data_IF_662036920739
#
_entry.id   IF_662036920739
#
_cell.length_a   1.000
_cell.length_b   1.000
_cell.length_c   1.000
_cell.angle_alpha   90.00
_cell.angle_beta   90.00
_cell.angle_gamma   90.00
#
_symmetry.space_group_name_H-M   'P 1'
#
loop_
_entity.id
_entity.type
_entity.pdbx_description
1 polymer ?
#
# COMPACT_ATOMS: atom_id res chain seq x y z
N UNK A 1 -5.20 -17.44 72.97
CA UNK A 1 -4.90 -16.20 73.13
C UNK A 1 -3.70 -15.53 73.41
N UNK A 2 -3.02 -14.66 72.40
CA UNK A 2 -2.81 -14.63 70.95
C UNK A 2 -1.74 -13.62 70.86
N UNK A 3 -0.80 -13.88 70.12
CA UNK A 3 0.16 -13.13 69.09
C UNK A 3 -0.34 -13.28 67.47
N UNK A 4 -0.78 -12.88 66.81
CA UNK A 4 -0.61 -13.15 65.25
C UNK A 4 0.48 -12.34 64.79
N UNK A 5 1.52 -12.72 63.92
CA UNK A 5 2.22 -12.24 62.63
C UNK A 5 2.14 -12.79 61.30
N UNK A 6 1.50 -11.67 60.78
CA UNK A 6 0.78 -11.67 59.17
C UNK A 6 1.67 -12.60 58.00
N UNK A 7 0.96 -13.13 57.52
CA UNK A 7 1.56 -13.43 55.82
C UNK A 7 1.77 -12.02 54.99
N UNK A 8 2.81 -12.40 54.39
CA UNK A 8 3.12 -11.57 53.40
C UNK A 8 2.43 -12.17 52.15
N UNK A 9 1.86 -11.33 51.54
CA UNK A 9 1.41 -11.71 50.10
C UNK A 9 2.74 -11.83 49.28
N UNK A 10 3.26 -12.57 48.13
CA UNK A 10 4.30 -12.22 47.35
C UNK A 10 3.42 -12.20 46.08
N UNK A 11 3.10 -10.72 45.48
CA UNK A 11 2.83 -10.37 44.33
C UNK A 11 3.54 -10.48 43.52
N UNK A 12 3.45 -11.97 42.56
CA UNK A 12 4.16 -11.79 41.42
C UNK A 12 3.62 -10.41 40.87
N UNK A 13 4.90 -9.60 40.14
CA UNK A 13 4.90 -8.84 39.24
C UNK A 13 5.19 -9.41 38.14
N UNK A 14 4.41 -10.08 37.38
CA UNK A 14 4.48 -10.25 35.61
C UNK A 14 4.50 -8.89 35.33
N UNK A 15 6.11 -8.25 35.07
CA UNK A 15 6.55 -7.31 34.00
C UNK A 15 5.93 -8.23 32.33
N UNK A 16 5.10 -7.26 32.09
CA UNK A 16 4.56 -6.98 30.83
C UNK A 16 5.72 -6.36 30.35
N UNK A 17 6.62 -7.29 29.37
CA UNK A 17 7.57 -7.16 28.62
C UNK A 17 6.44 -6.44 27.57
N UNK A 18 6.86 -5.30 27.59
CA UNK A 18 6.11 -4.74 26.03
C UNK A 18 7.02 -5.08 24.72
N UNK A 19 6.13 -5.48 24.04
CA UNK A 19 6.10 -6.06 22.72
C UNK A 19 7.13 -4.73 21.54
N UNK A 20 8.22 -5.12 21.77
CA UNK A 20 9.29 -3.82 20.80
C UNK A 20 8.28 -3.58 19.79
N UNK A 21 7.61 -2.47 19.11
CA UNK A 21 7.23 -2.59 18.16
C UNK A 21 8.14 -2.30 16.31
N UNK A 22 7.97 -3.25 15.73
CA UNK A 22 8.78 -3.72 14.40
C UNK A 22 8.34 -1.77 13.54
N UNK A 23 9.53 -1.73 13.07
CA UNK A 23 9.86 -0.60 12.03
C UNK A 23 8.32 -1.08 10.94
N UNK A 24 7.69 -0.77 10.55
CA UNK A 24 6.37 -0.53 9.45
C UNK A 24 6.97 0.94 8.44
N UNK A 25 6.59 0.73 7.17
CA UNK A 25 7.17 1.69 6.27
C UNK A 25 5.68 1.86 5.10
N UNK A 26 5.22 2.54 5.14
CA UNK A 26 4.04 3.24 3.98
C UNK A 26 4.93 4.04 3.33
N UNK A 27 5.22 3.68 1.81
CA UNK A 27 5.73 4.51 1.30
C UNK A 27 5.05 5.62 0.50
N UNK A 28 4.65 7.05 0.26
CA UNK A 28 3.75 7.26 -0.18
C UNK A 28 3.78 8.93 -1.38
N UNK A 29 3.45 8.11 -2.29
CA UNK A 29 4.46 8.61 -3.79
C UNK A 29 3.15 9.83 -4.41
N UNK A 30 3.09 10.76 -5.42
CA UNK A 30 2.10 11.46 -5.46
C UNK A 30 2.61 10.84 -7.48
N UNK A 31 0.54 11.08 -8.08
CA UNK A 31 0.58 10.27 -8.98
C UNK A 31 1.65 10.81 -10.51
N UNK A 32 1.50 12.58 -10.66
CA UNK A 32 2.76 13.14 -11.07
C UNK A 32 3.98 12.13 -10.88
N UNK A 33 4.48 11.48 -10.56
CA UNK A 33 5.58 10.85 -11.12
C UNK A 33 6.05 10.40 -12.60
N UNK A 34 4.63 9.95 -13.01
CA UNK A 34 4.03 9.43 -14.08
C UNK A 34 3.37 10.30 -15.18
N UNK A 35 3.39 11.60 -14.67
CA UNK A 35 2.65 12.87 -15.85
C UNK A 35 3.43 13.15 -16.64
N UNK A 36 3.05 13.46 -17.88
CA UNK A 36 3.89 13.94 -19.26
C UNK A 36 5.07 14.66 -18.55
N UNK A 37 4.99 15.70 -17.68
CA UNK A 37 6.30 16.76 -17.30
C UNK A 37 7.46 15.57 -17.02
N UNK A 38 7.19 14.60 -16.43
CA UNK A 38 8.53 13.56 -15.74
C UNK A 38 8.70 12.32 -16.91
N UNK A 39 7.38 11.98 -17.62
CA UNK A 39 8.08 11.10 -18.69
C UNK A 39 6.83 10.93 -20.17
N UNK A 40 7.43 10.76 -21.49
CA UNK A 40 6.45 10.92 -22.49
C UNK A 40 5.85 9.38 -23.47
N UNK A 41 6.26 8.33 -22.10
CA UNK A 41 6.16 7.15 -23.12
C UNK A 41 5.30 6.12 -21.77
N UNK A 42 4.19 5.38 -22.41
CA UNK A 42 3.96 4.57 -21.38
C UNK A 42 4.92 3.47 -20.98
N UNK A 43 5.96 3.06 -21.86
CA UNK A 43 7.00 2.35 -21.46
C UNK A 43 8.25 3.04 -20.31
N UNK A 44 8.07 4.62 -20.64
CA UNK A 44 9.07 5.30 -19.39
C UNK A 44 8.37 5.21 -18.37
N UNK A 45 7.03 5.56 -18.05
CA UNK A 45 6.16 5.42 -16.99
C UNK A 45 6.30 3.38 -16.37
N UNK A 46 5.80 2.80 -17.09
CA UNK A 46 6.00 1.36 -16.46
C UNK A 46 7.70 1.68 -15.78
N UNK A 47 8.89 1.76 -16.59
CA UNK A 47 10.19 1.47 -15.67
C UNK A 47 10.15 2.55 -14.75
N UNK A 48 9.99 3.73 -14.21
CA UNK A 48 9.30 4.37 -13.03
C UNK A 48 8.59 3.84 -11.74
N UNK A 49 7.44 3.33 -12.39
CA UNK A 49 6.75 2.38 -11.61
C UNK A 49 7.64 1.00 -11.05
N UNK A 50 7.79 0.44 -12.05
CA UNK A 50 8.46 -0.90 -11.86
C UNK A 50 10.10 -0.46 -10.63
N UNK A 51 10.51 0.61 -11.28
CA UNK A 51 11.85 1.09 -9.72
C UNK A 51 11.13 1.64 -8.71
N UNK A 52 10.49 2.13 -8.32
CA UNK A 52 9.43 2.07 -7.18
C UNK A 52 8.79 0.80 -6.76
N UNK A 53 8.35 0.02 -7.25
CA UNK A 53 7.62 -1.37 -7.01
C UNK A 53 9.34 -1.94 -6.39
N UNK A 54 10.52 -1.94 -7.20
CA UNK A 54 11.85 -2.62 -6.86
C UNK A 54 12.44 -2.34 -5.25
N UNK A 55 12.24 -0.59 -5.40
CA UNK A 55 12.56 -0.18 -3.87
C UNK A 55 12.30 -0.15 -2.83
N UNK A 56 10.43 -0.59 -3.41
CA UNK A 56 9.70 -0.71 -2.03
C UNK A 56 9.87 -2.31 -1.77
N UNK A 57 9.98 -3.49 -2.74
CA UNK A 57 10.11 -4.89 -2.33
C UNK A 57 12.05 -5.11 -1.63
N UNK A 58 13.42 -4.22 -1.74
CA UNK A 58 14.25 -4.29 -1.31
C UNK A 58 14.37 -3.81 0.09
N UNK A 59 13.57 -2.91 0.77
CA UNK A 59 13.19 -2.06 2.05
C UNK A 59 12.05 -2.74 2.27
N UNK A 60 11.57 -3.96 2.12
CA UNK A 60 10.41 -4.74 3.02
C UNK A 60 9.15 -3.08 3.10
N UNK A 61 9.24 -2.60 2.23
CA UNK A 61 7.54 -1.59 2.63
C UNK A 61 6.32 -2.30 2.49
N UNK A 62 5.73 -1.82 3.60
CA UNK A 62 4.20 -2.00 3.64
C UNK A 62 3.42 -2.01 2.61
N UNK A 63 3.06 -0.85 2.32
CA UNK A 63 2.15 -0.33 1.18
C UNK A 63 2.95 0.85 0.74
N UNK A 64 2.48 0.86 -0.62
CA UNK A 64 2.35 1.80 -1.38
C UNK A 64 1.28 2.90 -1.94
N UNK A 65 1.32 3.83 -1.52
CA UNK A 65 0.12 5.07 -1.26
C UNK A 65 0.46 5.77 -2.20
N UNK A 66 -0.30 5.27 -3.71
CA UNK A 66 -0.65 6.68 -4.71
C UNK A 66 -1.29 8.02 -3.97
N UNK A 67 -0.93 8.94 -3.95
CA UNK A 67 -1.49 10.18 -4.25
C UNK A 67 -2.20 10.92 -4.96
N UNK A 68 -3.23 11.25 -5.42
CA UNK A 68 -3.86 11.58 -6.45
C UNK A 68 -3.21 13.26 -5.85
N UNK A 69 -2.18 13.52 -7.20
CA UNK A 69 -2.40 14.91 -7.62
C UNK A 69 -3.34 16.12 -7.87
N UNK A 70 -4.09 16.96 -7.14
CA UNK A 70 -5.13 17.88 -7.42
C UNK A 70 -5.06 18.14 -8.87
N UNK A 71 -5.78 18.04 -9.54
CA UNK A 71 -5.98 19.04 -10.95
C UNK A 71 -6.61 20.40 -10.71
N UNK A 72 -5.56 21.41 -11.47
CA UNK A 72 -5.62 22.73 -11.46
C UNK A 72 -7.36 23.05 -12.00
N UNK A 73 -8.17 24.01 -11.38
CA UNK A 73 -9.67 24.38 -11.98
C UNK A 73 -9.82 24.14 -13.39
N UNK A 74 -8.63 24.37 -14.39
CA UNK A 74 -8.88 24.59 -15.65
C UNK A 74 -8.78 22.92 -16.34
N UNK A 75 -9.23 21.48 -15.65
CA UNK A 75 -9.60 20.90 -16.65
C UNK A 75 -10.64 20.19 -16.83
N UNK A 76 -11.32 20.91 -17.64
CA UNK A 76 -13.23 20.75 -18.17
C UNK A 76 -13.06 19.46 -18.31
N UNK A 77 -11.72 18.44 -18.97
CA UNK A 77 -11.97 17.18 -19.01
C UNK A 77 -12.71 16.47 -18.36
N UNK A 78 -13.97 15.93 -17.89
CA UNK A 78 -14.21 15.06 -17.51
C UNK A 78 -15.46 15.36 -16.29
N UNK A 79 -16.50 16.22 -16.42
CA UNK A 79 -17.87 16.29 -16.17
C UNK A 79 -18.53 15.69 -17.08
N UNK A 80 -18.08 13.70 -16.66
CA UNK A 80 -19.14 12.94 -17.15
C UNK A 80 -20.31 13.37 -15.84
N UNK A 81 -21.06 13.39 -16.43
CA UNK A 81 -22.59 13.59 -16.05
C UNK A 81 -22.86 11.99 -15.76
N UNK A 82 -22.78 11.24 -14.79
CA UNK A 82 -23.73 9.33 -14.40
C UNK A 82 -24.15 9.52 -13.41
N UNK A 83 -25.11 10.15 -13.12
CA UNK A 83 -26.18 9.63 -12.64
C UNK A 83 -26.64 9.43 -11.10
N UNK A 84 -27.66 10.98 -11.04
CA UNK A 84 -27.79 10.93 -9.51
C UNK A 84 -28.56 9.58 -9.13
N UNK A 85 -28.55 9.35 -8.15
CA UNK A 85 -29.69 8.75 -7.02
C UNK A 85 -29.30 9.72 -5.76
N UNK A 86 -29.85 10.37 -5.25
CA UNK A 86 -30.30 11.09 -4.07
C UNK A 86 -31.09 9.71 -3.12
N UNK A 87 -30.56 9.57 -2.36
CA UNK A 87 -30.47 8.65 -1.08
C UNK A 87 -31.08 9.56 -0.62
N UNK A 88 -32.38 9.90 0.22
CA UNK A 88 -32.81 10.30 1.10
C UNK A 88 -32.37 10.13 2.70
N UNK A 89 -31.52 9.71 3.17
CA UNK A 89 -31.18 9.72 4.12
C UNK A 89 -29.39 10.43 4.14
N UNK A 90 -29.56 11.54 5.31
CA UNK A 90 -28.70 12.26 5.81
C UNK A 90 -27.45 11.88 6.34
N UNK A 91 -26.62 11.12 5.97
CA UNK A 91 -25.49 10.75 5.98
C UNK A 91 -24.14 11.65 5.09
N UNK A 92 -23.61 12.62 5.55
CA UNK A 92 -22.75 12.96 5.09
C UNK A 92 -21.29 12.04 4.46
N UNK A 93 -22.02 11.41 3.13
CA UNK A 93 -20.99 10.88 2.91
C UNK A 93 -19.85 11.42 2.05
N UNK A 94 -17.94 11.39 2.77
CA UNK A 94 -17.25 12.06 2.39
C UNK A 94 -17.07 12.26 1.10
N UNK A 95 -17.21 13.55 -0.03
CA UNK A 95 -17.31 13.09 -1.32
C UNK A 95 -15.63 12.77 -1.62
N UNK A 96 -15.50 11.73 -2.32
CA UNK A 96 -14.08 11.03 -2.38
C UNK A 96 -14.20 11.50 -4.51
N UNK A 97 -13.19 12.23 -4.53
CA UNK A 97 -12.75 12.59 -5.72
C UNK A 97 -13.06 11.30 -6.53
N UNK A 98 -13.36 11.15 -8.08
CA UNK A 98 -13.15 10.73 -8.76
C UNK A 98 -11.65 10.16 -9.23
N UNK A 99 -10.98 8.96 -9.09
CA UNK A 99 -9.64 8.98 -9.17
C UNK A 99 -9.29 9.57 -10.94
N UNK A 100 -8.10 9.43 -11.07
CA UNK A 100 -8.06 10.15 -12.27
C UNK A 100 -7.13 8.75 -13.36
N UNK A 101 -6.76 8.77 -14.67
CA UNK A 101 -6.41 8.23 -15.08
C UNK A 101 -4.85 7.62 -14.99
N UNK A 102 -3.71 8.61 -14.56
CA UNK A 102 -2.29 8.74 -14.39
C UNK A 102 -2.10 8.04 -12.70
N UNK A 103 -3.14 8.43 -12.30
CA UNK A 103 -3.68 7.61 -10.60
C UNK A 103 -3.92 6.16 -11.00
N UNK A 104 -4.87 5.72 -11.79
CA UNK A 104 -5.18 4.53 -11.75
C UNK A 104 -4.06 3.89 -12.65
N UNK A 105 -3.38 4.14 -13.58
CA UNK A 105 -2.11 3.55 -14.49
C UNK A 105 -1.14 3.46 -13.24
N UNK A 106 -0.55 4.29 -12.73
CA UNK A 106 0.36 3.78 -11.27
C UNK A 106 0.15 2.99 -10.67
N UNK A 107 -1.07 2.93 -9.33
CA UNK A 107 -1.63 1.93 -8.77
C UNK A 107 -1.58 0.41 -9.47
N UNK A 108 -2.27 0.37 -10.86
CA UNK A 108 -2.31 -0.69 -11.74
C UNK A 108 -0.87 -1.09 -12.23
N UNK A 109 -0.18 -0.41 -12.16
CA UNK A 109 1.51 -1.28 -12.29
C UNK A 109 1.90 -1.57 -11.54
N UNK A 110 1.88 -1.06 -10.23
CA UNK A 110 2.49 -1.18 -9.02
C UNK A 110 1.96 -2.51 -7.98
N UNK A 111 0.51 -2.65 -8.39
CA UNK A 111 -0.14 -3.56 -8.53
C UNK A 111 -0.16 -5.09 -9.18
N UNK A 112 0.31 -4.69 -10.58
CA UNK A 112 0.98 -6.08 -11.34
C UNK A 112 2.71 -6.50 -10.63
N UNK A 113 3.09 -5.55 -10.76
CA UNK A 113 4.45 -5.50 -10.25
C UNK A 113 4.55 -6.75 -8.71
N UNK A 114 3.57 -6.89 -8.27
CA UNK A 114 3.27 -7.59 -7.10
C UNK A 114 2.71 -8.86 -7.15
N UNK A 115 2.09 -8.84 -8.67
CA UNK A 115 1.14 -10.38 -8.30
C UNK A 115 1.89 -11.00 -9.56
N UNK A 116 1.32 -12.45 -9.35
CA UNK A 116 2.51 -13.32 -9.72
C UNK A 116 1.57 -13.46 -11.07
N UNK A 117 2.33 -13.58 -12.36
CA UNK A 117 1.88 -14.21 -13.75
C UNK A 117 0.47 -14.72 -13.84
N UNK A 118 0.28 -16.03 -13.01
CA UNK A 118 -0.99 -16.46 -13.21
C UNK A 118 -2.55 -16.38 -12.98
N UNK A 119 -1.86 -14.84 -11.44
CA UNK A 119 -3.05 -14.57 -10.88
C UNK A 119 -3.34 -12.97 -11.67
N UNK A 120 -2.55 -12.62 -12.91
CA UNK A 120 -3.04 -11.22 -12.90
C UNK A 120 -4.30 -10.94 -13.60
N UNK A 121 -5.25 -11.57 -14.23
CA UNK A 121 -6.75 -12.05 -14.80
C UNK A 121 -7.61 -12.28 -13.13
N UNK A 122 -7.15 -13.00 -12.47
CA UNK A 122 -7.84 -12.68 -10.66
C UNK A 122 -7.78 -11.97 -10.44
N UNK A 123 -7.08 -10.82 -10.12
CA UNK A 123 -6.89 -9.64 -9.53
C UNK A 123 -7.38 -8.19 -10.44
N UNK A 124 -6.96 -8.84 -11.97
CA UNK A 124 -7.38 -7.46 -13.16
C UNK A 124 -8.86 -7.82 -13.76
N UNK A 125 -9.02 -8.46 -13.77
CA UNK A 125 -10.33 -8.89 -14.49
C UNK A 125 -11.80 -8.27 -14.21
N UNK A 126 -12.20 -7.79 -13.30
CA UNK A 126 -12.83 -6.77 -12.65
C UNK A 126 -12.62 -5.39 -12.91
N UNK A 127 -10.79 -4.81 -13.40
CA UNK A 127 -10.48 -3.38 -12.94
C UNK A 127 -10.55 -2.92 -14.24
N UNK A 128 -11.21 -1.54 -13.80
CA UNK A 128 -11.30 -0.59 -15.28
C UNK A 128 -10.28 -0.41 -15.95
N UNK A 129 -9.00 -0.56 -15.33
CA UNK A 129 -7.31 -0.56 -16.44
C UNK A 129 -7.84 -1.41 -17.52
N UNK A 130 -7.65 -0.93 -18.68
CA UNK A 130 -6.79 -1.63 -20.02
C UNK A 130 -5.91 -2.64 -19.46
N UNK A 131 -6.02 -3.86 -19.87
CA UNK A 131 -4.66 -4.92 -19.81
C UNK A 131 -3.68 -4.52 -20.71
N UNK A 132 -3.60 -3.68 -21.60
CA UNK A 132 -2.81 -3.64 -22.93
C UNK A 132 -1.53 -2.68 -22.11
N UNK A 133 -2.26 -2.12 -21.09
CA UNK A 133 -1.58 -0.74 -20.54
C UNK A 133 -0.35 -1.63 -19.89
N UNK A 134 -0.39 -2.92 -19.05
CA UNK A 134 1.06 -4.05 -19.17
C UNK A 134 1.76 -4.12 -19.51
N UNK A 135 1.51 -3.68 -21.08
CA UNK A 135 2.76 -4.74 -22.38
C UNK A 135 4.00 -4.70 -21.91
N UNK A 136 4.08 -3.19 -21.97
CA UNK A 136 5.52 -3.01 -21.25
C UNK A 136 6.23 -3.60 -20.01
N UNK A 137 5.03 -4.25 -18.68
CA UNK A 137 5.52 -4.54 -17.84
C UNK A 137 5.88 -6.12 -17.80
N UNK A 138 5.36 -6.53 -18.40
CA UNK A 138 5.50 -7.90 -19.20
C UNK A 138 6.67 -8.49 -19.10
N UNK A 139 7.37 -7.65 -19.89
CA UNK A 139 8.72 -7.55 -20.99
C UNK A 139 9.72 -7.32 -19.80
N UNK A 140 9.70 -6.58 -18.70
CA UNK A 140 10.57 -6.88 -17.36
C UNK A 140 11.07 -7.84 -16.59
N UNK A 141 12.11 -8.11 -16.36
CA UNK A 141 12.51 -9.01 -15.04
C UNK A 141 11.26 -8.99 -13.65
N UNK A 142 11.13 -10.07 -13.43
CA UNK A 142 10.08 -10.18 -12.30
C UNK A 142 11.03 -9.32 -11.28
N UNK A 143 10.39 -8.71 -10.24
CA UNK A 143 11.13 -8.27 -9.05
C UNK A 143 11.67 -9.39 -7.90
N UNK A 144 13.22 -9.74 -7.93
CA UNK A 144 13.79 -10.86 -7.12
C UNK A 144 13.43 -11.07 -5.90
N UNK A 145 12.95 -10.16 -4.99
CA UNK A 145 12.48 -9.89 -3.56
C UNK A 145 11.52 -10.57 -3.17
N UNK A 146 10.68 -11.25 -4.47
CA UNK A 146 9.51 -11.83 -4.52
C UNK A 146 9.77 -13.20 -4.77
N UNK A 147 9.72 -14.15 -4.10
CA UNK A 147 10.15 -15.53 -3.78
C UNK A 147 9.39 -16.51 -4.50
N UNK A 148 7.96 -15.98 -4.21
CA UNK A 148 7.19 -16.51 -5.45
C UNK A 148 6.88 -16.04 -7.02
N UNK A 149 7.44 -15.38 -7.44
CA UNK A 149 7.80 -14.73 -8.74
C UNK A 149 8.96 -15.77 -9.57
N UNK A 150 9.66 -16.30 -8.58
CA UNK A 150 10.82 -17.28 -9.17
C UNK A 150 10.40 -18.50 -9.45
N UNK A 151 9.16 -18.55 -10.03
CA UNK A 151 8.63 -19.87 -10.27
C UNK A 151 8.34 -20.66 -10.93
N UNK A 152 10.57 -20.31 -11.90
CA UNK A 152 10.70 -22.29 -12.51
C UNK A 152 12.25 -22.46 -12.56
N UNK A 153 13.11 -22.15 -11.70
CA UNK A 153 14.61 -22.17 -11.79
C UNK A 153 14.96 -23.17 -10.12
N UNK A 154 14.02 -23.74 -9.44
CA UNK A 154 14.37 -24.27 -8.14
C UNK A 154 14.77 -23.59 -7.24
N UNK A 155 14.67 -22.55 -7.48
CA UNK A 155 14.55 -21.15 -5.83
C UNK A 155 13.46 -21.32 -5.95
N UNK A 156 12.53 -21.19 -5.77
CA UNK A 156 10.95 -20.82 -5.52
C UNK A 156 10.62 -22.30 -4.60
N UNK A 157 10.14 -21.59 -3.43
CA UNK A 157 10.11 -22.63 -2.47
C UNK A 157 8.56 -23.73 -3.26
N UNK A 158 8.62 -25.02 -3.97
CA UNK A 158 7.81 -25.57 -4.08
C UNK A 158 6.71 -25.75 -3.38
N UNK A 159 6.79 -25.87 -1.99
CA UNK A 159 6.62 -25.86 -0.81
C UNK A 159 5.03 -24.83 -0.43
N UNK A 160 5.31 -23.45 -1.06
CA UNK A 160 4.15 -21.84 -0.96
C UNK A 160 3.97 -21.66 -2.82
N UNK A 161 2.46 -21.32 -2.26
CA UNK A 161 1.93 -20.67 -3.70
C UNK A 161 1.26 -19.64 -3.37
N UNK A 162 1.18 -18.19 -3.77
CA UNK A 162 0.48 -17.18 -4.15
C UNK A 162 -0.69 -17.48 -4.69
N UNK A 163 -1.85 -17.15 -4.08
CA UNK A 163 -3.40 -17.88 -4.62
C UNK A 163 -4.31 -16.62 -4.30
N UNK A 164 -5.33 -16.27 -4.95
CA UNK A 164 -6.60 -15.82 -5.25
C UNK A 164 -7.97 -16.78 -4.70
N UNK A 165 -8.47 -16.11 -3.47
CA UNK A 165 -10.13 -17.08 -3.38
C UNK A 165 -10.70 -16.10 -4.19
N UNK A 166 -11.88 -17.79 -4.47
CA UNK A 166 -12.93 -17.10 -5.83
C UNK A 166 -13.86 -15.70 -5.17
N UNK A 167 -13.67 -14.83 -6.41
CA UNK A 167 -14.46 -13.69 -5.69
C UNK A 167 -16.16 -14.58 -6.47
N UNK A 168 -16.98 -13.84 -5.26
CA UNK A 168 -18.34 -14.31 -5.71
C UNK A 168 -18.80 -14.04 -7.00
N UNK A 169 -18.79 -14.75 -7.89
CA UNK A 169 -19.74 -14.26 -9.57
C UNK A 169 -21.21 -14.17 -9.80
N UNK A 170 -21.78 -14.09 -8.94
CA UNK A 170 -23.44 -14.11 -9.16
C UNK A 170 -23.73 -12.24 -8.36
N UNK A 171 -23.72 -11.55 -9.24
CA UNK A 171 -24.48 -10.15 -9.22
C UNK A 171 -25.91 -10.19 -8.66
N UNK A 172 -26.41 -11.25 -8.69
CA UNK A 172 -27.84 -11.59 -8.75
C UNK A 172 -28.14 -12.17 -6.94
N UNK A 173 -28.32 -11.35 -6.41
CA UNK A 173 -28.87 -11.83 -5.24
C UNK A 173 -30.12 -12.72 -5.10
N UNK A 174 -29.85 -13.80 -4.46
CA UNK A 174 -31.05 -14.71 -4.52
C UNK A 174 -31.99 -14.27 -3.52
N UNK A 175 -33.58 -14.37 -4.20
CA UNK A 175 -33.97 -14.29 -3.40
C UNK A 175 -35.10 -15.46 -2.80
N UNK A 176 -35.42 -15.33 -1.44
CA UNK A 176 -36.43 -15.73 -0.55
C UNK A 176 -37.69 -16.37 -1.43
N UNK A 177 -37.92 -17.51 -1.26
CA UNK A 177 -39.44 -18.35 -1.75
C UNK A 177 -40.40 -17.22 -1.74
N UNK A 178 -40.65 -16.03 -0.48
CA UNK A 178 -41.11 -14.89 -0.48
C UNK A 178 -40.58 -13.66 -1.03
N UNK A 179 -40.06 -13.75 -2.06
CA UNK A 179 -39.61 -12.57 -3.60
C UNK A 179 -38.76 -11.42 -2.45
N UNK A 180 -38.51 -11.40 -1.00
CA UNK A 180 -37.20 -10.97 -0.67
C UNK A 180 -35.98 -11.32 -1.12
N UNK A 181 -35.04 -10.16 -0.63
CA UNK A 181 -33.44 -10.63 -0.71
C UNK A 181 -33.28 -11.29 -0.19
N UNK A 182 -32.24 -12.61 0.16
CA UNK A 182 -31.85 -13.26 0.89
C UNK A 182 -30.58 -12.82 1.99
N UNK A 183 -30.82 -12.61 3.10
CA UNK A 183 -29.38 -12.01 3.74
C UNK A 183 -28.41 -12.71 3.70
N UNK A 184 -27.35 -11.71 3.37
CA UNK A 184 -25.77 -12.84 3.87
C UNK A 184 -25.32 -13.56 4.66
N UNK A 185 -24.98 -14.45 4.75
CA UNK A 185 -24.85 -15.12 6.13
C UNK A 185 -23.37 -14.82 6.01
N UNK A 186 -22.23 -15.47 7.36
CA UNK A 186 -20.56 -15.25 7.31
C UNK A 186 -20.14 -16.52 6.27
N UNK A 187 -21.01 -17.82 6.25
CA UNK A 187 -20.73 -18.94 5.56
C UNK A 187 -20.81 -18.14 3.90
N UNK A 188 -21.69 -17.79 3.85
CA UNK A 188 -21.92 -16.57 2.14
C UNK A 188 -20.32 -16.30 1.37
N UNK A 189 -19.62 -15.85 2.91
CA UNK A 189 -18.64 -15.07 2.36
C UNK A 189 -17.15 -15.97 2.30
N UNK A 190 -17.66 -17.07 2.67
CA UNK A 190 -16.04 -18.29 2.93
C UNK A 190 -16.03 -19.31 1.87
N UNK A 191 -14.81 -19.33 1.38
CA UNK A 191 -14.87 -20.55 0.46
C UNK A 191 -13.56 -21.28 0.26
N UNK A 192 -13.47 -22.56 0.53
CA UNK A 192 -12.44 -23.56 0.28
C UNK A 192 -11.28 -23.34 -0.96
N UNK A 193 -12.03 -22.44 -2.27
CA UNK A 193 -11.75 -22.93 -3.48
C UNK A 193 -10.76 -21.35 -3.66
N UNK A 194 -9.17 -22.21 -3.97
CA UNK A 194 -8.34 -20.39 -4.08
C UNK A 194 -7.60 -21.34 -5.95
N UNK A 195 -7.37 -19.90 -6.41
CA UNK A 195 -6.96 -20.29 -7.52
C UNK A 195 -5.15 -19.88 -7.08
N UNK A 196 -4.60 -20.93 -7.80
CA UNK A 196 -2.95 -20.97 -7.53
C UNK A 196 -2.20 -21.39 -8.62
N UNK A 197 -2.50 -21.38 -9.77
CA UNK A 197 -2.37 -21.38 -11.46
C UNK A 197 -1.92 -22.79 -11.83
N UNK A 198 -3.01 -23.33 -10.55
CA UNK A 198 -2.82 -24.76 -11.63
C UNK A 198 -4.43 -25.22 -12.51
N UNK A 199 -4.40 -26.18 -12.96
CA UNK A 199 -5.45 -26.60 -13.91
C UNK A 199 -7.17 -26.30 -13.58
N UNK A 200 -6.91 -26.80 -12.17
CA UNK A 200 -8.09 -27.05 -11.04
C UNK A 200 -7.67 -25.63 -9.76
N UNK A 201 -8.89 -25.43 -9.68
CA UNK A 201 -8.77 -24.78 -8.41
C UNK A 201 -8.20 -25.76 -6.88
N UNK A 202 -7.40 -25.37 -6.09
CA UNK A 202 -7.24 -26.52 -5.03
C UNK A 202 -8.11 -25.69 -4.16
N UNK A 203 -8.35 -26.90 -3.47
CA UNK A 203 -9.47 -26.94 -2.45
C UNK A 203 -8.52 -27.23 -0.69
N UNK A 204 -9.26 -26.65 -0.03
CA UNK A 204 -8.31 -26.12 1.21
C UNK A 204 -9.01 -26.90 2.50
N UNK A 205 -8.58 -27.34 2.96
CA UNK A 205 -9.37 -27.81 4.41
C UNK A 205 -10.13 -27.39 5.29
N UNK A 206 -9.93 -26.05 5.48
CA UNK A 206 -10.35 -24.88 5.99
C UNK A 206 -11.00 -23.48 5.39
N UNK A 207 -12.07 -23.39 5.37
CA UNK A 207 -12.88 -22.01 4.88
C UNK A 207 -12.20 -20.81 4.32
N UNK A 208 -11.78 -19.66 3.88
CA UNK A 208 -11.61 -18.62 4.05
C UNK A 208 -12.17 -17.47 3.32
N UNK A 209 -12.06 -16.05 3.70
CA UNK A 209 -12.85 -15.05 2.99
C UNK A 209 -12.32 -15.31 1.41
N UNK A 210 -13.58 -14.99 1.03
CA UNK A 210 -13.57 -14.79 -0.39
C UNK A 210 -12.97 -13.75 -1.06
N UNK A 211 -12.11 -13.41 -2.54
CA UNK A 211 -11.81 -12.47 -2.88
C UNK A 211 -10.47 -11.82 -2.03
N UNK A 212 -9.73 -12.56 -1.05
CA UNK A 212 -8.75 -12.52 -0.42
C UNK A 212 -7.45 -13.03 -1.44
N UNK A 213 -6.09 -12.57 -1.53
CA UNK A 213 -4.77 -13.17 -1.46
C UNK A 213 -4.31 -14.27 -0.70
N UNK A 214 -4.16 -14.77 -0.65
CA UNK A 214 -3.16 -16.20 0.16
C UNK A 214 -2.27 -16.86 0.27
N UNK A 215 -1.43 -17.13 0.89
CA UNK A 215 -0.64 -17.59 0.76
C UNK A 215 -0.68 -19.10 1.18
N UNK A 216 -0.40 -19.94 0.03
CA UNK A 216 -1.01 -21.21 0.59
C UNK A 216 0.60 -22.35 0.31
N UNK A 217 0.22 -23.53 1.71
CA UNK A 217 1.05 -24.39 1.82
C UNK A 217 0.59 -25.54 0.81
N UNK A 218 0.69 -25.90 -0.22
CA UNK A 218 0.84 -26.95 -1.40
C UNK A 218 0.45 -28.31 -1.04
N UNK A 219 1.13 -28.67 -0.03
CA UNK A 219 1.13 -30.31 0.71
C UNK A 219 0.37 -30.42 2.08
N UNK A 220 -0.34 -29.26 2.81
CA UNK A 220 -1.01 -28.82 4.05
C UNK A 220 -2.33 -28.43 3.06
N UNK A 221 -2.60 -28.18 2.21
CA UNK A 221 -3.86 -27.18 1.62
C UNK A 221 -4.26 -26.36 2.40
N UNK A 222 -3.44 -25.25 3.45
CA UNK A 222 -3.98 -25.00 4.52
C UNK A 222 -3.20 -23.35 3.48
N UNK A 223 -4.07 -22.04 4.25
CA UNK A 223 -3.69 -20.83 4.14
C UNK A 223 -2.67 -20.57 5.51
N UNK A 224 -1.71 -20.39 5.00
CA UNK A 224 -0.27 -19.66 5.98
C UNK A 224 -0.46 -17.98 5.70
N UNK A 225 0.78 -17.44 7.12
CA UNK A 225 1.46 -16.60 6.76
C UNK A 225 2.77 -16.75 5.88
N UNK A 226 3.37 -15.21 4.92
CA UNK A 226 4.02 -14.73 4.27
C UNK A 226 5.28 -15.32 5.40
N UNK A 227 5.22 -15.02 7.04
CA UNK A 227 6.26 -15.16 7.71
C UNK A 227 5.95 -16.78 8.06
N UNK A 228 5.59 -17.84 7.90
CA UNK A 228 5.84 -18.71 8.56
C UNK A 228 6.18 -19.24 6.27
N UNK A 229 6.11 -19.14 5.37
CA UNK A 229 6.20 -19.07 4.17
C UNK A 229 7.76 -18.89 3.66
N UNK A 230 7.84 -17.16 4.24
CA UNK A 230 9.07 -16.98 3.42
C UNK A 230 10.28 -16.11 4.42
N UNK A 231 9.30 -16.18 5.73
CA UNK A 231 10.75 -15.58 7.15
C UNK A 231 10.46 -14.49 6.86
N UNK A 232 9.02 -13.70 6.28
CA UNK A 232 8.92 -12.05 6.60
C UNK A 232 7.46 -11.68 5.93
N UNK A 233 6.85 -10.86 6.38
CA UNK A 233 5.64 -10.46 6.30
C UNK A 233 5.33 -9.14 6.07
N UNK A 234 4.18 -8.40 5.29
CA UNK A 234 3.92 -6.97 5.47
C UNK A 234 2.42 -6.94 5.98
N UNK A 235 2.20 -6.11 5.89
CA UNK A 235 0.84 -5.70 6.19
C UNK A 235 -0.16 -6.46 6.10
N UNK A 236 -1.68 -6.75 6.87
CA UNK A 236 -2.69 -7.85 6.20
C UNK A 236 -1.97 -8.93 5.98
N UNK A 237 -0.79 -9.61 6.51
CA UNK A 237 -0.93 -10.84 6.07
C UNK A 237 -0.21 -11.25 5.04
N UNK A 238 0.58 -10.49 4.32
CA UNK A 238 0.94 -10.42 2.90
C UNK A 238 2.41 -10.31 2.22
N UNK A 239 2.92 -11.10 1.25
CA UNK A 239 4.25 -10.46 1.21
C UNK A 239 4.47 -10.20 -0.15
N UNK A 240 5.16 -8.69 0.10
CA UNK A 240 5.43 -7.46 -0.94
C UNK A 240 4.63 -6.70 -0.44
N UNK A 241 4.47 -5.45 -0.91
CA UNK A 241 3.82 -4.57 -0.74
C UNK A 241 2.10 -4.10 -1.25
N UNK A 242 1.73 -3.73 -0.27
CA UNK A 242 -0.05 -3.49 -1.03
C UNK A 242 0.16 -2.46 -1.47
N UNK A 243 -0.94 -1.92 -2.44
CA UNK A 243 -1.11 -0.62 -2.91
C UNK A 243 -2.35 -0.28 -2.85
N UNK A 244 -1.88 0.88 -2.03
CA UNK A 244 -3.51 1.77 -2.03
C UNK A 244 -3.58 3.28 -2.65
N UNK A 245 -4.69 3.58 -2.94
CA UNK A 245 -4.67 4.79 -3.56
C UNK A 245 -5.90 6.22 -2.49
N UNK A 246 -4.92 7.22 -2.49
CA UNK A 246 -5.56 8.07 -1.41
C UNK A 246 -5.64 9.47 -2.52
N UNK A 247 -6.63 9.84 -2.95
CA UNK A 247 -7.79 10.89 -3.29
C UNK A 247 -7.54 12.39 -2.89
N UNK A 248 -7.14 12.19 -1.98
CA UNK A 248 -7.24 13.36 -0.68
C UNK A 248 -6.29 13.47 0.33
N UNK A 249 -5.25 14.45 1.26
CA UNK A 249 -4.72 14.19 2.39
C UNK A 249 -5.40 13.58 3.62
N UNK A 250 -6.96 13.75 3.60
CA UNK A 250 -7.71 13.10 4.74
C UNK A 250 -7.74 11.56 4.43
N UNK A 251 -8.02 11.26 3.12
CA UNK A 251 -7.88 9.86 2.91
C UNK A 251 -6.60 9.11 2.92
N UNK A 252 -5.27 9.72 2.92
CA UNK A 252 -3.89 9.48 2.81
C UNK A 252 -3.70 8.97 4.37
N UNK A 253 -4.10 10.29 5.17
CA UNK A 253 -4.35 9.71 6.56
C UNK A 253 -5.29 9.02 7.38
N UNK A 254 -6.38 9.39 6.95
CA UNK A 254 -7.34 8.79 8.05
C UNK A 254 -8.03 7.09 6.88
N UNK A 255 -7.07 6.88 6.39
CA UNK A 255 -7.17 5.18 5.85
C UNK A 255 -6.04 4.16 5.93
N UNK A 256 -5.53 4.67 6.76
CA UNK A 256 -4.44 3.66 7.42
C UNK A 256 -4.34 2.64 8.06
N UNK A 257 -3.65 1.31 7.26
CA UNK A 257 -4.12 0.13 7.77
C UNK A 257 -3.76 -0.01 9.07
N UNK A 258 -2.97 0.86 9.80
CA UNK A 258 -2.65 0.87 11.47
C UNK A 258 -3.41 1.57 12.03
N UNK A 259 -4.25 0.76 12.84
CA UNK A 259 -5.07 1.10 13.96
C UNK A 259 -5.03 2.42 14.64
N UNK A 260 -3.80 2.77 15.14
CA UNK A 260 -3.22 3.92 16.13
C UNK A 260 -2.75 4.87 15.15
N UNK A 261 -2.40 4.46 13.92
CA UNK A 261 -2.09 5.88 12.40
C UNK A 261 -0.58 5.59 12.43
N UNK A 262 -0.20 6.92 11.97
CA UNK A 262 1.36 7.04 11.96
C UNK A 262 1.76 6.97 13.03
N UNK A 263 3.42 6.37 13.44
CA UNK A 263 3.88 7.58 14.60
C UNK A 263 5.01 8.14 14.08
N UNK A 264 5.17 8.21 12.85
CA UNK A 264 5.80 9.41 12.67
C UNK A 264 5.95 9.81 10.82
N UNK A 265 5.80 10.57 10.62
CA UNK A 265 5.62 11.48 9.03
C UNK A 265 6.77 11.80 8.61
N UNK A 266 7.42 11.70 7.60
CA UNK A 266 8.97 12.13 7.15
C UNK A 266 8.98 12.10 5.61
N UNK A 267 9.61 12.63 5.18
CA UNK A 267 9.50 14.31 4.01
C UNK A 267 10.99 13.77 3.02
N UNK A 268 10.74 13.49 1.82
CA UNK A 268 12.13 13.51 0.84
C UNK A 268 11.25 14.15 -0.40
N UNK A 269 11.85 15.26 -0.72
CA UNK A 269 11.66 16.28 -1.48
C UNK A 269 12.43 15.70 -2.95
N UNK A 270 12.04 15.35 -4.03
CA UNK A 270 12.51 14.78 -4.92
C UNK A 270 11.13 15.14 -6.38
N UNK A 271 11.65 14.93 -7.62
CA UNK A 271 10.83 14.67 -8.56
C UNK A 271 10.66 16.14 -9.49
N UNK A 272 11.82 16.98 -9.44
CA UNK A 272 11.76 18.38 -9.48
C UNK A 272 12.86 18.29 -10.81
N UNK A 273 13.48 17.48 -10.78
CA UNK A 273 14.35 17.11 -12.15
C UNK A 273 14.62 17.62 -13.09
N UNK A 274 13.29 18.30 -13.79
CA UNK A 274 13.50 18.91 -14.98
C UNK A 274 12.67 20.64 -14.61
N UNK A 275 13.08 20.65 -13.36
CA UNK A 275 11.97 22.24 -12.73
C UNK A 275 13.58 23.02 -13.15
N UNK A 276 13.02 24.11 -13.69
CA UNK A 276 13.90 25.89 -13.73
C UNK A 276 14.34 26.18 -12.93
N UNK A 277 13.34 26.34 -11.76
CA UNK A 277 12.96 26.95 -10.13
C UNK A 277 13.44 26.06 -9.47
N UNK A 278 14.60 26.47 -8.86
CA UNK A 278 14.57 25.83 -7.47
C UNK A 278 13.51 26.22 -6.34
N UNK A 279 12.68 25.13 -6.48
CA UNK A 279 11.46 25.09 -5.47
C UNK A 279 12.22 25.39 -4.09
N UNK A 280 11.45 26.23 -3.55
CA UNK A 280 11.75 26.66 -1.78
C UNK A 280 12.38 25.59 -1.53
N UNK A 281 13.78 25.42 -1.07
CA UNK A 281 14.11 24.16 -0.67
C UNK A 281 13.82 23.21 0.23
N UNK A 282 12.84 22.65 0.57
CA UNK A 282 12.04 21.68 1.31
C UNK A 282 13.34 21.08 2.63
N UNK A 283 14.22 20.73 1.73
CA UNK A 283 15.41 20.69 2.85
C UNK A 283 16.19 21.56 3.81
N UNK A 284 16.09 22.94 3.28
CA UNK A 284 16.53 24.24 4.07
C UNK A 284 15.50 24.18 5.09
N UNK A 285 14.08 24.33 4.95
CA UNK A 285 12.61 24.54 5.84
C UNK A 285 12.57 23.22 6.84
N UNK A 286 12.61 22.18 6.34
CA UNK A 286 12.68 20.80 7.42
C UNK A 286 13.92 20.70 8.12
N UNK A 287 14.03 20.44 9.32
CA UNK A 287 15.22 20.09 10.11
C UNK A 287 15.39 18.54 9.51
N UNK A 288 16.78 18.24 9.23
CA UNK A 288 16.87 16.94 8.97
C UNK A 288 16.77 16.03 10.10
N UNK A 289 15.92 14.63 10.25
CA UNK A 289 15.67 14.05 11.10
C UNK A 289 16.27 13.80 12.26
N UNK A 290 16.93 14.18 13.91
CA UNK A 290 17.34 13.29 14.21
C UNK A 290 17.40 12.51 15.49
N UNK A 291 17.50 11.53 15.26
CA UNK A 291 16.94 10.60 16.53
C UNK A 291 17.80 10.66 17.72
N UNK A 292 17.46 11.28 18.91
CA UNK A 292 18.45 11.64 20.39
C UNK A 292 19.97 12.21 20.07
N UNK A 293 19.58 13.22 19.26
CA UNK A 293 20.79 13.62 19.02
C UNK A 293 21.43 12.96 18.06
N UNK A 294 21.02 12.16 17.59
CA UNK A 294 22.06 11.37 16.19
C UNK A 294 21.69 11.14 15.38
N UNK A 295 22.07 11.23 13.82
CA UNK A 295 21.36 10.73 12.70
C UNK A 295 20.72 9.35 12.53
N UNK A 296 21.02 8.79 13.65
CA UNK A 296 20.91 7.26 13.46
C UNK A 296 19.54 6.13 12.98
N UNK A 297 18.60 6.78 11.91
CA UNK A 297 17.95 6.48 11.17
C UNK A 297 17.12 4.70 11.26
N UNK A 298 18.12 4.23 11.84
CA UNK A 298 18.04 2.29 11.91
C UNK A 298 17.64 2.35 13.08
N UNK A 299 17.48 2.83 14.11
CA UNK A 299 16.87 2.84 15.30
C UNK A 299 15.46 3.57 15.69
N UNK A 300 14.82 3.92 14.14
CA UNK A 300 13.29 3.83 14.45
C UNK A 300 12.35 2.91 14.34
N UNK A 301 11.42 2.99 15.19
CA UNK A 301 10.35 1.77 15.14
C UNK A 301 8.94 2.49 15.02
N UNK A 302 8.05 1.48 14.94
CA UNK A 302 6.72 2.29 14.71
C UNK A 302 6.30 2.27 13.26
N UNK A 303 4.94 2.89 13.30
CA UNK A 303 4.49 2.68 11.83
C UNK A 303 4.79 4.18 11.22
N UNK A 304 5.50 4.40 10.13
CA UNK A 304 6.42 5.39 9.36
C UNK A 304 5.48 5.86 8.15
N UNK A 305 5.24 6.84 8.18
CA UNK A 305 4.54 7.19 7.05
C UNK A 305 5.92 7.82 6.55
N UNK A 306 6.38 7.57 4.88
CA UNK A 306 7.51 8.44 4.20
C UNK A 306 6.97 8.85 3.14
N UNK A 307 6.70 10.31 3.03
CA UNK A 307 6.13 10.86 1.63
C UNK A 307 7.16 11.28 0.49
N UNK A 308 7.48 10.48 -0.43
CA UNK A 308 8.78 10.85 -1.22
C UNK A 308 7.47 11.62 -2.30
N UNK A 309 7.72 13.00 -2.86
CA UNK A 309 6.98 13.95 -3.57
C UNK A 309 7.97 15.29 -4.16
N UNK A 310 7.41 16.09 -4.82
CA UNK A 310 7.98 17.05 -5.48
C UNK A 310 7.16 17.77 -4.28
N UNK A 311 8.08 19.19 -3.93
CA UNK A 311 7.47 20.12 -2.92
C UNK A 311 6.36 21.11 -3.56
N UNK A 312 6.09 21.08 -4.48
CA UNK A 312 5.01 21.86 -5.33
C UNK A 312 3.57 21.16 -5.28
N UNK A 313 3.89 19.78 -5.90
CA UNK A 313 2.63 18.96 -5.73
C UNK A 313 2.21 18.58 -4.18
N UNK A 314 2.68 18.48 -3.11
CA UNK A 314 2.85 18.58 -1.80
C UNK A 314 1.75 19.83 -1.82
N UNK A 315 2.78 20.65 -1.61
CA UNK A 315 1.65 22.22 -1.12
C UNK A 315 0.20 22.58 -1.75
N UNK A 316 0.61 21.83 -3.01
CA UNK A 316 -1.37 21.91 -3.95
C UNK A 316 -1.81 20.79 -3.08
N UNK A 317 -1.44 19.75 -2.68
CA UNK A 317 -2.21 18.48 -1.77
C UNK A 317 -2.69 19.47 -0.84
N UNK A 318 -1.98 19.73 -0.01
CA UNK A 318 -2.10 20.86 1.38
C UNK A 318 -3.02 21.78 1.44
N UNK A 319 -3.00 22.54 0.25
CA UNK A 319 -3.87 23.99 0.21
C UNK A 319 -5.32 23.69 -0.05
N UNK A 320 -5.26 22.40 -0.56
CA UNK A 320 -6.86 21.95 -1.07
C UNK A 320 -7.38 20.98 0.25
N UNK A 321 -6.51 20.50 0.80
CA UNK A 321 -6.97 19.65 2.17
C UNK A 321 -7.61 20.74 3.07
N UNK A 322 -8.70 20.79 4.02
CA UNK A 322 -8.91 21.57 5.42
C UNK A 322 -8.40 21.56 6.74
N UNK A 323 -6.74 21.01 6.63
CA UNK A 323 -6.06 21.03 7.43
C UNK A 323 -4.96 22.65 7.79
N UNK A 324 -5.45 23.24 8.84
CA UNK A 324 -5.06 24.29 9.13
C UNK A 324 -3.24 24.22 9.27
N UNK A 325 -2.88 25.47 9.09
CA UNK A 325 -1.08 25.20 8.91
C UNK A 325 -0.46 25.29 7.69
N UNK A 326 0.68 25.18 8.00
CA UNK A 326 1.29 25.26 6.82
C UNK A 326 1.54 23.19 6.35
N UNK A 327 1.91 23.55 5.07
CA UNK A 327 2.31 22.46 4.65
C UNK A 327 3.60 21.78 5.50
N UNK A 328 4.53 21.89 5.61
CA UNK A 328 5.76 21.38 6.22
C UNK A 328 5.19 21.16 7.79
N UNK A 329 4.35 21.52 8.36
CA UNK A 329 3.77 21.40 10.17
C UNK A 329 3.14 20.08 10.30
N UNK A 330 3.07 19.33 8.91
CA UNK A 330 2.97 17.79 8.78
C UNK A 330 3.50 17.09 9.25
N UNK A 331 5.02 17.38 8.77
CA UNK A 331 6.23 16.48 9.02
C UNK A 331 7.09 16.23 10.34
N UNK A 332 7.40 15.51 10.60
CA UNK A 332 8.12 15.38 11.87
C UNK A 332 9.72 15.43 11.91
N UNK A 333 9.96 15.33 10.34
CA UNK A 333 11.58 15.84 9.93
C UNK A 333 11.64 15.13 8.22
N UNK A 334 12.97 15.53 7.76
CA UNK A 334 13.23 15.14 6.48
C UNK A 334 14.26 14.46 6.38
N UNK A 335 14.21 13.46 5.48
CA UNK A 335 15.53 12.61 4.81
C UNK A 335 15.98 13.36 3.83
N UNK A 336 17.11 13.71 4.03
CA UNK A 336 18.18 14.45 3.00
C UNK A 336 18.51 13.86 1.36
N UNK A 337 17.66 14.16 0.82
CA UNK A 337 18.46 13.23 -0.74
C UNK A 337 19.04 14.67 -1.59
N UNK A 338 20.17 13.75 -2.60
CA UNK A 338 20.20 14.66 -4.07
C UNK A 338 18.84 15.71 -4.41
N UNK A 339 19.40 17.11 -4.28
CA UNK A 339 18.29 17.62 -5.19
C UNK A 339 18.21 17.70 -6.54
N UNK A 340 17.36 17.68 -7.38
CA UNK A 340 16.51 17.11 -8.28
C UNK A 340 16.77 16.13 -8.81
N UNK A 341 16.27 14.68 -7.65
CA UNK A 341 16.32 13.27 -7.79
C UNK A 341 14.88 13.37 -8.26
N UNK A 342 15.03 12.03 -9.51
CA UNK A 342 13.67 11.24 -9.64
C UNK A 342 12.91 10.96 -8.41
N UNK A 343 11.63 11.02 -9.04
CA UNK A 343 10.93 9.74 -7.65
C UNK A 343 11.10 8.82 -7.20
N UNK A 344 11.71 7.82 -8.27
CA UNK A 344 12.26 6.67 -8.19
C UNK A 344 13.33 6.47 -7.47
N UNK A 345 14.20 7.20 -7.52
CA UNK A 345 15.58 7.36 -7.44
C UNK A 345 15.03 8.32 -5.89
N UNK A 346 15.02 8.81 -5.36
CA UNK A 346 14.17 9.47 -3.90
C UNK A 346 14.04 8.22 -3.19
N UNK A 347 13.04 7.44 -4.02
CA UNK A 347 12.03 6.64 -3.03
C UNK A 347 13.63 5.44 -2.64
N UNK A 348 14.24 5.14 -3.32
CA UNK A 348 15.57 3.90 -3.14
C UNK A 348 16.37 4.77 -2.33
N UNK A 349 16.75 5.99 -2.45
CA UNK A 349 17.61 6.67 -1.78
C UNK A 349 17.02 6.73 -0.11
N UNK A 350 15.95 7.31 -0.08
CA UNK A 350 15.29 7.86 1.14
C UNK A 350 15.13 6.17 2.26
N UNK A 351 14.83 5.33 1.06
CA UNK A 351 14.38 3.90 1.60
C UNK A 351 15.75 3.27 2.77
N UNK A 352 17.29 3.72 1.49
CA UNK A 352 18.03 3.19 1.95
C UNK A 352 18.57 3.96 3.11
N UNK A 353 18.50 5.15 3.50
CA UNK A 353 18.56 6.05 4.80
C UNK A 353 18.38 5.25 5.67
N UNK A 354 16.68 4.91 5.70
CA UNK A 354 16.16 4.57 7.05
C UNK A 354 16.78 2.75 7.08
N UNK A 355 17.11 2.05 6.14
CA UNK A 355 17.74 0.76 6.69
C UNK A 355 19.09 0.65 6.77
N UNK A 356 19.94 1.58 6.18
CA UNK A 356 21.39 1.66 6.75
C UNK A 356 21.64 2.59 7.82
#
# INVERSE_FOLDING_TARGET
MPVEEKGGDKETKKQKQGVMKSRQISLCICSSCIEPKNCKSLEQMTRIAYQIAKAACTFNVNEIIVLQKPHGENNELEKTETNKKIDLNGAKQTQQRKMDSDTMLLAGLLQFFVTPPYLVESVFGNSPIDLKKFNYAKKLPTIPMLPFMQANDGHGTKKYKEGMTIQNLSKSRKKTASGKVKKIKKADRMTKYVNVGLKKMLELKEAVPKGARVTVDMKKHIVVSPYVAYGTSSTNNSYGYQVRVATSLEALLGQTPFPDGYDMILYSCCGEYFATTKSTDWNDALSALSINGKNDMTKLVGNILLIVSPGNDWNAIFNESKLDGEAKDLFDGSIPIPTKSRVEDGCMISLSKLDA
#
